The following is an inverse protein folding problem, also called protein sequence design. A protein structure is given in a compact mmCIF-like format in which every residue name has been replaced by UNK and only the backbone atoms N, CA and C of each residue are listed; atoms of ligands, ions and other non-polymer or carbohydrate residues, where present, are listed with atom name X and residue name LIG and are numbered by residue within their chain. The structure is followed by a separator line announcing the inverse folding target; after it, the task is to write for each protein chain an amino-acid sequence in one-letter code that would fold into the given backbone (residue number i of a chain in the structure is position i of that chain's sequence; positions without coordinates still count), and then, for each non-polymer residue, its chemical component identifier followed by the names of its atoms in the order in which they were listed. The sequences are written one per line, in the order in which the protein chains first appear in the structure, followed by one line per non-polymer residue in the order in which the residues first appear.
data_IF_875709073513
#
_entry.id   IF_875709073513
#
_cell.length_a   1.000
_cell.length_b   1.000
_cell.length_c   1.000
_cell.angle_alpha   90.00
_cell.angle_beta   90.00
_cell.angle_gamma   90.00
#
_symmetry.space_group_name_H-M   'P 1'
#
loop_
_entity.id
_entity.type
_entity.pdbx_description
1 polymer ?
#
# COMPACT_ATOMS: atom_id res chain seq x y z
N UNK A 1 -19.19 20.32 17.50
CA UNK A 1 -17.74 20.66 17.53
C UNK A 1 -16.98 20.75 16.85
N UNK A 2 -16.40 21.56 15.75
CA UNK A 2 -15.28 21.18 15.29
C UNK A 2 -14.23 20.83 15.74
N UNK A 3 -13.59 19.80 15.46
CA UNK A 3 -12.32 19.43 16.34
C UNK A 3 -11.40 20.02 15.77
N UNK A 4 -10.37 20.30 16.65
CA UNK A 4 -8.82 20.74 15.82
C UNK A 4 -7.83 19.64 16.47
N UNK A 5 -7.54 19.10 15.39
CA UNK A 5 -6.03 18.23 15.63
C UNK A 5 -4.58 19.07 15.09
N UNK A 6 -3.56 18.68 16.37
CA UNK A 6 -2.66 19.40 15.95
C UNK A 6 -1.34 18.25 15.56
N UNK A 7 -1.01 18.46 14.66
CA UNK A 7 0.43 17.27 14.06
C UNK A 7 1.67 17.12 14.66
N UNK A 8 2.01 16.31 14.89
CA UNK A 8 3.77 16.78 15.40
C UNK A 8 4.88 17.89 14.66
N UNK A 9 4.59 18.26 13.91
CA UNK A 9 5.15 19.57 13.22
C UNK A 9 4.49 20.55 14.08
N UNK A 10 4.01 20.40 14.43
CA UNK A 10 3.30 22.17 15.36
C UNK A 10 2.32 22.73 14.22
N UNK A 11 1.57 22.29 13.57
CA UNK A 11 0.41 22.83 13.04
C UNK A 11 -0.88 21.95 13.10
N UNK A 12 -1.77 22.91 13.12
CA UNK A 12 -2.83 22.94 13.24
C UNK A 12 -3.87 22.98 12.65
N UNK A 13 -4.59 21.76 12.40
CA UNK A 13 -5.76 21.37 10.94
C UNK A 13 -6.96 21.54 12.13
N UNK A 14 -8.06 21.71 10.91
CA UNK A 14 -9.30 21.92 11.25
C UNK A 14 -10.09 20.41 10.79
N UNK A 15 -10.35 19.50 11.65
CA UNK A 15 -10.94 18.54 11.25
C UNK A 15 -12.09 18.35 10.37
N UNK A 16 -12.69 19.38 10.29
CA UNK A 16 -14.21 18.99 9.24
C UNK A 16 -13.99 19.50 8.20
N UNK A 17 -12.48 19.69 7.67
CA UNK A 17 -12.14 19.61 6.26
C UNK A 17 -11.40 18.42 5.47
N UNK A 18 -11.40 17.22 6.48
CA UNK A 18 -10.80 15.95 6.32
C UNK A 18 -11.22 14.91 6.68
N UNK A 19 -11.52 14.06 5.77
CA UNK A 19 -11.98 12.88 5.80
C UNK A 19 -10.83 11.65 5.49
N UNK A 20 -11.25 10.32 6.30
CA UNK A 20 -10.43 9.48 6.49
C UNK A 20 -10.31 8.45 5.15
N UNK A 21 -9.25 8.37 4.66
CA UNK A 21 -9.75 7.61 2.82
C UNK A 21 -8.26 7.05 2.78
N UNK A 22 -7.71 6.19 1.70
CA UNK A 22 -7.08 5.42 1.43
C UNK A 22 -6.47 6.56 -0.21
N UNK A 23 -5.35 6.28 -0.87
CA UNK A 23 -5.11 6.38 -1.79
C UNK A 23 -4.05 5.35 -2.27
N UNK A 24 -4.49 4.59 -3.07
CA UNK A 24 -4.08 3.46 -3.49
C UNK A 24 -3.73 3.06 -5.45
N UNK A 25 -2.65 2.26 -5.14
CA UNK A 25 -2.27 1.72 -6.60
C UNK A 25 -2.21 0.03 -6.93
N UNK A 26 -2.63 0.16 -7.94
CA UNK A 26 -1.82 -1.73 -8.27
C UNK A 26 -0.91 -1.60 -9.43
N UNK A 27 -0.16 -2.47 -8.84
CA UNK A 27 1.11 -2.94 -9.47
C UNK A 27 1.14 -4.88 -9.97
N UNK A 28 1.19 -5.60 -10.56
CA UNK A 28 1.11 -6.98 -11.08
C UNK A 28 2.41 -7.08 -10.92
N UNK A 29 3.20 -7.95 -10.13
CA UNK A 29 4.34 -8.73 -10.22
C UNK A 29 4.30 -10.08 -11.04
N UNK A 30 5.78 -9.73 -11.74
CA UNK A 30 5.41 -10.85 -12.76
C UNK A 30 5.78 -12.12 -12.25
N UNK A 31 5.22 -13.38 -12.88
CA UNK A 31 5.60 -14.59 -12.38
C UNK A 31 7.22 -14.98 -12.51
N UNK A 32 7.73 -14.71 -13.32
CA UNK A 32 9.57 -14.66 -13.13
C UNK A 32 9.94 -13.55 -12.99
N UNK A 33 10.43 -13.21 -11.67
CA UNK A 33 11.14 -11.78 -11.58
C UNK A 33 12.57 -11.78 -11.54
N UNK A 34 13.39 -10.65 -12.28
CA UNK A 34 14.57 -11.03 -12.11
C UNK A 34 15.64 -10.30 -11.36
N UNK A 35 16.40 -10.68 -10.86
CA UNK A 35 17.40 -9.95 -9.68
C UNK A 35 17.55 -8.51 -9.87
N UNK A 36 17.37 -7.61 -9.32
CA UNK A 36 17.40 -5.94 -9.41
C UNK A 36 15.91 -5.31 -10.05
N UNK A 37 14.86 -6.07 -10.22
CA UNK A 37 13.54 -5.67 -10.82
C UNK A 37 13.03 -5.08 -9.82
N UNK A 38 12.14 -3.48 -10.37
CA UNK A 38 12.08 -2.67 -9.56
C UNK A 38 10.19 -2.29 -9.97
N UNK A 39 9.22 -2.49 -8.96
CA UNK A 39 7.92 -2.13 -9.23
C UNK A 39 7.85 -1.10 -8.42
N UNK A 40 7.09 0.02 -9.67
CA UNK A 40 6.94 1.70 -9.09
C UNK A 40 5.42 1.79 -8.82
N UNK A 41 4.70 2.17 -7.63
CA UNK A 41 3.35 2.29 -7.34
C UNK A 41 3.37 3.80 -7.72
N UNK A 42 1.84 4.13 -7.75
CA UNK A 42 1.59 5.46 -8.17
C UNK A 42 2.22 6.42 -9.29
N UNK A 43 2.83 5.91 -10.33
CA UNK A 43 3.54 6.29 -11.37
C UNK A 43 2.75 6.25 -12.36
N UNK A 44 2.31 4.81 -12.73
CA UNK A 44 1.97 4.17 -13.84
C UNK A 44 0.44 4.18 -14.11
N UNK A 45 -0.85 4.82 -13.96
CA UNK A 45 -1.99 5.22 -13.39
C UNK A 45 -2.77 4.82 -14.86
N UNK A 46 -2.59 5.09 -15.65
CA UNK A 46 -3.11 5.31 -17.59
C UNK A 46 -3.80 3.88 -17.52
N UNK A 47 -4.63 4.03 -17.85
CA UNK A 47 -5.64 2.62 -18.02
C UNK A 47 -6.02 2.14 -17.13
N UNK A 48 -5.89 2.21 -16.01
CA UNK A 48 -6.15 1.44 -14.51
C UNK A 48 -7.88 2.33 -14.07
N UNK A 49 -8.65 1.32 -14.02
CA UNK A 49 -10.05 1.42 -13.07
C UNK A 49 -9.94 1.83 -11.52
N UNK A 50 -10.73 2.11 -11.30
CA UNK A 50 -11.13 2.63 -10.02
C UNK A 50 -10.87 1.00 -8.80
N UNK A 51 -10.98 0.35 -9.21
CA UNK A 51 -10.62 -0.76 -8.82
C UNK A 51 -9.21 -1.37 -8.18
N UNK A 52 -8.67 -0.64 -9.64
CA UNK A 52 -6.80 -0.64 -9.40
C UNK A 52 -6.51 0.77 -8.76
N UNK A 53 -6.55 2.01 -8.80
CA UNK A 53 -6.15 2.89 -8.47
C UNK A 53 -7.22 4.04 -8.52
N UNK A 54 -7.02 5.07 -7.69
CA UNK A 54 -7.76 5.93 -7.32
C UNK A 54 -7.54 7.27 -7.51
N UNK A 55 -6.26 7.29 -8.10
CA UNK A 55 -5.27 8.39 -8.36
C UNK A 55 -5.94 9.05 -9.89
N UNK A 56 -5.58 10.57 -9.88
CA UNK A 56 -6.00 10.75 -11.66
C UNK A 56 -4.96 11.63 -11.78
N UNK A 57 -3.61 11.81 -10.70
CA UNK A 57 -2.27 12.23 -11.10
C UNK A 57 -1.40 11.59 -11.28
N UNK A 58 -0.20 11.08 -12.06
CA UNK A 58 0.61 10.45 -11.74
C UNK A 58 1.44 11.02 -11.01
N UNK A 59 1.55 10.23 -9.52
CA UNK A 59 2.92 10.96 -8.66
C UNK A 59 2.45 11.46 -7.66
N UNK A 60 1.22 11.79 -7.86
CA UNK A 60 1.00 13.16 -6.97
C UNK A 60 -0.61 13.35 -6.50
N UNK A 61 -0.80 14.26 -5.43
CA UNK A 61 -2.72 14.76 -5.38
C UNK A 61 -3.35 14.94 -6.80
N UNK A 62 -4.58 15.24 -6.46
CA UNK A 62 -4.99 15.68 -7.27
C UNK A 62 -4.79 17.83 -6.69
N UNK A 63 -4.75 18.42 -8.00
CA UNK A 63 -4.86 19.99 -7.77
C UNK A 63 -5.75 20.31 -6.14
N UNK A 64 -5.36 21.11 -5.10
CA UNK A 64 -6.03 21.65 -4.33
C UNK A 64 -5.64 19.85 -3.23
N UNK A 65 -5.70 19.34 -3.56
CA UNK A 65 -5.60 17.75 -2.07
C UNK A 65 -4.83 18.25 -1.49
N UNK A 66 -4.83 17.85 -0.33
CA UNK A 66 -4.03 17.56 0.58
C UNK A 66 -4.04 16.22 1.24
N UNK A 67 -2.84 15.59 2.13
CA UNK A 67 -3.11 13.91 2.75
C UNK A 67 -1.89 14.01 3.87
N UNK A 68 -2.70 13.60 5.02
CA UNK A 68 -2.17 13.16 6.07
C UNK A 68 -1.82 11.98 6.24
N UNK A 69 -0.47 10.96 6.16
CA UNK A 69 -0.60 9.69 6.27
C UNK A 69 0.12 9.33 7.50
N UNK A 70 -0.96 8.38 7.72
CA UNK A 70 -1.01 7.55 9.15
C UNK A 70 0.07 5.75 8.35
N UNK A 71 -1.04 5.37 7.51
CA UNK A 71 -0.09 3.98 7.41
C UNK A 71 0.38 3.93 5.72
N UNK A 72 1.78 3.44 5.60
CA UNK A 72 1.99 3.35 4.27
C UNK A 72 2.62 1.80 4.03
N UNK A 73 1.87 1.09 3.24
CA UNK A 73 1.84 -0.39 3.23
C UNK A 73 1.33 -1.16 1.89
N UNK A 74 1.54 -2.74 1.63
CA UNK A 74 1.12 -3.02 0.65
C UNK A 74 0.07 -4.34 1.03
N UNK A 75 -0.80 -4.29 -0.15
CA UNK A 75 -1.95 -5.65 -0.12
C UNK A 75 -2.04 -5.85 -1.24
N UNK A 76 -1.42 -7.93 -0.99
CA UNK A 76 -1.50 -8.90 -1.81
C UNK A 76 -2.64 -9.45 -2.29
N UNK A 77 -3.09 -9.25 -3.65
CA UNK A 77 -4.57 -10.34 -4.27
C UNK A 77 -4.51 -11.28 -3.24
N UNK A 78 -5.87 -11.22 -2.65
CA UNK A 78 -6.67 -12.62 -1.86
C UNK A 78 -6.11 -13.60 -2.22
N UNK A 79 -6.38 -13.70 -3.42
CA UNK A 79 -6.54 -15.07 -4.28
C UNK A 79 -4.72 -15.62 -4.74
N UNK A 80 -3.64 -15.04 -4.14
CA UNK A 80 -2.30 -15.18 -3.97
C UNK A 80 -2.36 -16.53 -3.17
N UNK A 81 -1.28 -17.66 -4.10
CA UNK A 81 -0.70 -18.73 -3.13
C UNK A 81 0.10 -18.14 -2.25
N UNK A 82 -0.19 -19.19 -0.94
CA UNK A 82 0.46 -18.77 0.02
C UNK A 82 2.28 -19.51 -0.12
N UNK A 83 3.16 -19.57 -1.07
CA UNK A 83 3.99 -19.96 -0.98
C UNK A 83 4.60 -18.44 -1.96
N UNK A 84 3.54 -18.28 -2.67
CA UNK A 84 4.34 -17.12 -3.32
C UNK A 84 4.44 -15.64 -2.21
N UNK A 85 3.54 -15.69 -1.74
CA UNK A 85 3.22 -14.81 -0.60
C UNK A 85 4.51 -14.68 -0.22
N UNK A 86 5.28 -16.35 0.63
CA UNK A 86 6.03 -15.97 1.39
C UNK A 86 7.45 -16.04 1.20
N UNK A 87 7.48 -15.62 -0.63
CA UNK A 87 8.84 -15.71 -1.53
C UNK A 87 8.51 -13.89 -1.54
N UNK A 88 7.16 -13.83 -1.82
CA UNK A 88 7.47 -11.76 -1.44
C UNK A 88 7.72 -11.16 -0.28
N UNK A 89 7.22 -11.89 0.88
CA UNK A 89 7.52 -11.44 2.23
C UNK A 89 9.08 -11.45 2.33
N UNK A 90 9.90 -12.87 1.70
CA UNK A 90 11.35 -13.14 1.81
C UNK A 90 12.01 -12.28 0.91
N UNK A 91 11.76 -12.37 0.12
CA UNK A 91 12.52 -11.36 -0.91
C UNK A 91 12.13 -9.96 -1.48
N UNK A 92 11.17 -9.31 -1.29
CA UNK A 92 10.99 -7.74 -1.43
C UNK A 92 11.52 -6.87 -0.34
N UNK A 93 11.77 -5.88 -0.93
CA UNK A 93 12.15 -4.92 -0.19
C UNK A 93 11.50 -3.67 -1.07
N UNK A 94 11.05 -2.90 0.31
CA UNK A 94 9.94 -1.94 0.13
C UNK A 94 10.89 -0.43 0.29
N UNK A 95 10.29 0.86 -0.53
CA UNK A 95 10.78 1.95 -0.37
C UNK A 95 9.38 2.71 -0.24
N UNK A 96 9.26 3.79 0.32
CA UNK A 96 8.37 4.99 0.33
C UNK A 96 9.20 6.36 -0.01
N UNK A 97 8.97 7.04 -0.93
CA UNK A 97 9.46 8.29 -1.67
C UNK A 97 8.99 9.21 -1.52
N UNK A 98 9.17 10.53 -1.24
CA UNK A 98 8.73 11.94 -1.43
C UNK A 98 9.40 12.81 -1.58
N UNK A 99 9.31 13.27 -2.81
CA UNK A 99 10.19 13.73 -3.70
C UNK A 99 11.69 13.38 -3.75
N UNK A 100 12.89 13.61 -3.33
CA UNK A 100 14.02 13.01 -3.89
C UNK A 100 14.21 12.07 -1.90
N UNK A 101 13.68 12.23 -1.02
CA UNK A 101 13.61 11.50 0.08
C UNK A 101 13.08 10.73 0.24
N UNK A 102 13.78 9.33 0.76
CA UNK A 102 13.33 8.38 1.25
C UNK A 102 12.62 8.33 2.96
N UNK A 103 11.69 8.01 2.81
CA UNK A 103 11.02 8.33 4.27
C UNK A 103 10.47 7.24 4.91
N UNK A 104 10.16 5.90 4.27
CA UNK A 104 10.20 4.74 5.07
C UNK A 104 10.95 3.74 3.89
N UNK A 105 11.55 2.81 4.88
CA UNK A 105 12.75 1.84 3.97
C UNK A 105 12.45 0.39 4.46
N UNK A 106 12.53 -0.50 4.03
CA UNK A 106 12.75 -1.96 4.67
C UNK A 106 11.83 -3.15 4.33
N UNK A 107 12.54 -4.19 4.80
CA UNK A 107 11.50 -5.29 4.41
C UNK A 107 10.46 -5.50 3.72
N UNK A 108 9.40 -5.66 2.93
CA UNK A 108 7.94 -5.54 2.62
C UNK A 108 7.28 -5.90 3.93
N UNK A 109 7.32 -6.38 4.96
CA UNK A 109 6.61 -7.39 6.17
C UNK A 109 6.39 -6.06 7.31
N UNK A 110 8.20 -4.99 6.45
CA UNK A 110 7.50 -3.45 7.35
C UNK A 110 5.94 -2.73 6.94
N UNK A 111 5.73 -2.60 5.41
CA UNK A 111 4.87 -2.20 5.47
C UNK A 111 3.49 -3.02 5.76
N UNK A 112 3.19 -2.95 6.47
CA UNK A 112 1.74 -3.45 6.98
C UNK A 112 0.93 -2.58 7.03
N UNK A 113 -0.47 -2.32 6.39
CA UNK A 113 -1.75 -1.63 5.61
C UNK A 113 -2.77 -1.94 7.07
N UNK A 114 -2.94 -2.76 7.62
CA UNK A 114 -4.17 -3.36 7.86
C UNK A 114 -4.98 -3.91 7.58
N UNK A 115 -5.31 -3.57 6.00
CA UNK A 115 -5.85 -3.88 5.14
C UNK A 115 -5.98 -5.19 4.52
N UNK A 116 -6.72 -5.94 3.91
CA UNK A 116 -6.77 -6.87 3.41
C UNK A 116 -7.73 -8.46 4.26
N UNK A 117 -7.34 -9.38 3.58
CA UNK A 117 -8.18 -10.17 4.21
C UNK A 117 -7.04 -11.74 4.85
N UNK A 118 -7.08 -11.97 6.29
CA UNK A 118 -6.40 -13.08 6.88
C UNK A 118 -7.47 -14.34 6.83
N UNK A 119 -6.82 -15.23 6.93
CA UNK A 119 -7.70 -16.64 7.04
C UNK A 119 -6.78 -17.74 6.64
N UNK A 120 -7.20 -19.29 7.39
CA UNK A 120 -6.93 -20.50 6.56
C UNK A 120 -8.09 -21.32 6.33
N UNK A 121 -8.41 -21.31 5.42
CA UNK A 121 -9.76 -23.01 5.16
C UNK A 121 -8.94 -24.14 4.55
N UNK A 122 -8.59 -25.03 5.73
CA UNK A 122 -8.45 -26.52 5.65
C UNK A 122 -9.53 -26.96 5.23
N UNK A 123 -9.44 -27.02 3.89
CA UNK A 123 -10.16 -28.33 3.16
C UNK A 123 -9.58 -29.74 3.05
N UNK A 124 -10.47 -30.82 3.55
CA UNK A 124 -9.99 -32.48 3.79
C UNK A 124 -9.69 -32.44 2.67
N UNK A 125 -8.89 -33.12 2.82
CA UNK A 125 -7.92 -34.05 1.52
C UNK A 125 -8.87 -35.19 1.10
N UNK A 126 -10.11 -35.34 1.52
CA UNK A 126 -10.80 -36.35 0.75
C UNK A 126 -11.63 -35.61 -0.29
N UNK A 127 -12.03 -34.18 -0.11
CA UNK A 127 -12.74 -33.39 -1.01
C UNK A 127 -11.28 -33.11 -2.19
N UNK A 128 -11.27 -33.40 -3.22
CA UNK A 128 -10.86 -32.55 -4.47
C UNK A 128 -10.47 -31.45 -4.37
N UNK A 129 -11.29 -30.34 -3.88
CA UNK A 129 -10.82 -28.87 -3.56
C UNK A 129 -9.52 -28.62 -2.91
N UNK A 130 -8.68 -27.74 -3.74
CA UNK A 130 -7.63 -27.20 -3.44
C UNK A 130 -7.46 -26.34 -1.86
N UNK A 131 -6.69 -26.49 -1.21
CA UNK A 131 -6.56 -25.56 0.21
C UNK A 131 -6.32 -24.15 -0.62
N UNK A 132 -7.43 -23.40 0.06
CA UNK A 132 -7.44 -21.85 -0.39
C UNK A 132 -6.45 -21.00 0.59
N UNK A 133 -5.26 -20.27 0.69
CA UNK A 133 -5.30 -19.92 1.33
C UNK A 133 -5.61 -18.03 0.93
N UNK A 134 -5.80 -17.91 2.46
CA UNK A 134 -6.10 -15.84 1.71
C UNK A 134 -4.74 -15.62 2.41
N UNK A 135 -3.83 -14.61 1.96
CA UNK A 135 -3.06 -13.94 2.25
C UNK A 135 -2.93 -12.34 2.36
N UNK A 136 -2.28 -12.11 3.11
CA UNK A 136 -2.14 -10.69 3.95
C UNK A 136 -0.53 -10.27 4.34
N UNK A 137 0.17 -9.23 3.73
CA UNK A 137 0.92 -8.76 4.98
C UNK A 137 0.64 -8.21 5.99
N UNK A 138 1.12 -9.19 6.86
CA UNK A 138 0.92 -8.53 8.76
C UNK A 138 -1.07 -9.38 8.74
N UNK A 139 -1.13 -8.71 10.16
CA UNK A 139 -2.52 -8.85 10.68
C UNK A 139 -3.77 -7.83 9.71
N UNK A 140 -4.66 -8.80 9.60
CA UNK A 140 -5.72 -7.79 9.02
C UNK A 140 -6.82 -7.29 9.92
N UNK A 141 -7.12 -6.14 9.89
CA UNK A 141 -7.73 -5.19 10.90
C UNK A 141 -6.59 -3.66 11.29
N UNK A 142 -7.14 -2.27 11.25
CA UNK A 142 -6.33 -1.36 10.96
C UNK A 142 -6.35 -0.88 12.26
N UNK A 143 -6.23 -1.33 13.61
CA UNK A 143 -6.44 -1.15 14.90
C UNK A 143 -5.18 -2.17 14.96
N UNK A 144 -4.54 -3.41 14.83
CA UNK A 144 -3.60 -3.88 14.90
C UNK A 144 -2.30 -3.57 14.03
N UNK A 145 -2.02 -2.66 13.27
CA UNK A 145 -1.19 -2.11 13.09
C UNK A 145 -0.89 -0.75 13.30
N UNK A 146 0.25 -0.60 14.30
CA UNK A 146 0.66 0.58 14.81
C UNK A 146 0.57 1.82 13.59
N UNK A 147 0.17 2.93 13.58
CA UNK A 147 0.36 4.36 13.10
C UNK A 147 1.90 4.79 12.63
N UNK A 148 2.27 5.27 11.84
CA UNK A 148 3.40 6.01 11.56
C UNK A 148 3.81 7.13 13.20
N UNK A 149 5.26 6.83 13.59
CA UNK A 149 5.47 7.68 14.97
C UNK A 149 4.96 9.05 14.41
N UNK A 150 5.60 9.59 12.96
CA UNK A 150 5.32 10.79 12.52
C UNK A 150 4.67 10.31 11.15
N UNK A 151 3.55 10.97 11.05
CA UNK A 151 2.80 11.12 10.04
C UNK A 151 3.19 12.07 9.50
N UNK A 152 2.93 11.75 7.53
CA UNK A 152 3.58 12.50 6.80
C UNK A 152 3.00 12.98 5.65
N UNK A 153 2.98 14.67 6.13
CA UNK A 153 2.19 15.61 5.29
C UNK A 153 2.61 15.60 3.85
N UNK A 154 1.66 15.37 2.79
CA UNK A 154 1.38 15.14 1.41
C UNK A 154 0.68 16.55 0.80
N UNK A 155 1.41 17.14 0.32
CA UNK A 155 0.61 18.74 -0.91
C UNK A 155 0.72 18.16 -2.14
N UNK A 156 0.10 18.60 -3.05
CA UNK A 156 -0.46 18.17 -4.50
C UNK A 156 0.32 18.56 -5.44
N UNK A 157 1.90 20.13 -4.84
CA UNK A 157 3.00 19.93 -5.56
C UNK A 157 3.90 18.52 -5.18
N UNK A 158 4.01 17.92 -4.12
CA UNK A 158 5.11 17.32 -3.97
C UNK A 158 4.76 15.80 -4.60
N UNK A 159 5.21 15.19 -5.37
CA UNK A 159 5.84 13.61 -6.17
C UNK A 159 6.15 12.59 -4.76
N UNK A 160 5.41 11.61 -5.38
CA UNK A 160 5.66 10.63 -4.03
C UNK A 160 5.42 9.13 -4.95
N UNK A 161 6.12 8.23 -4.32
CA UNK A 161 6.12 6.74 -5.20
C UNK A 161 5.73 6.19 -4.22
N UNK A 162 5.79 4.57 -4.18
CA UNK A 162 6.72 3.26 -3.48
C UNK A 162 7.15 2.85 -4.19
N UNK A 163 7.74 1.61 -4.26
CA UNK A 163 8.80 0.93 -4.40
C UNK A 163 8.82 -0.21 -4.27
N UNK A 164 8.46 -1.99 -4.70
CA UNK A 164 9.31 -3.01 -4.51
C UNK A 164 10.54 -3.43 -5.09
N UNK A 165 11.51 -3.55 -4.42
CA UNK A 165 12.67 -4.36 -5.24
C UNK A 165 12.68 -6.03 -4.98
N UNK A 166 13.28 -6.46 -5.79
CA UNK A 166 13.76 -7.96 -5.60
C UNK A 166 15.09 -7.78 -5.71
N UNK A 167 16.36 -8.10 -4.59
CA UNK A 167 17.47 -8.31 -5.20
C UNK A 167 17.97 -9.40 -5.61
N UNK A 168 16.98 -10.36 -5.44
CA UNK A 168 17.46 -12.25 -5.71
C UNK A 168 16.53 -12.21 -6.98
N UNK A 169 16.99 -13.18 -7.71
CA UNK A 169 15.98 -13.27 -9.09
C UNK A 169 14.29 -14.55 -7.89
N UNK A 170 13.11 -14.42 -8.50
CA UNK A 170 12.05 -14.70 -7.49
C UNK A 170 11.12 -14.97 -8.46
N UNK A 171 11.02 -16.71 -7.78
CA UNK A 171 9.99 -17.36 -9.08
C UNK A 171 8.37 -17.74 -8.36
N UNK A 172 7.18 -16.69 -8.87
CA UNK A 172 6.25 -16.82 -8.21
C UNK A 172 5.43 -18.00 -9.25
N UNK A 173 4.37 -18.62 -8.82
CA UNK A 173 3.78 -20.06 -9.54
C UNK A 173 2.37 -19.08 -10.41
N UNK A 174 2.29 -18.01 -10.42
CA UNK A 174 1.72 -16.50 -11.24
C UNK A 174 1.64 -15.47 -11.01
N UNK A 175 1.80 -14.35 -11.85
CA UNK A 175 1.65 -12.84 -11.91
C UNK A 175 0.55 -12.64 -10.44
N UNK A 176 1.09 -12.01 -9.78
CA UNK A 176 0.52 -11.42 -8.59
C UNK A 176 0.43 -9.70 -8.19
N UNK A 177 -0.94 -9.71 -8.34
CA UNK A 177 -1.31 -8.41 -8.24
C UNK A 177 -1.30 -7.91 -6.90
N UNK A 178 -0.47 -6.65 -6.41
CA UNK A 178 -0.26 -5.59 -5.56
C UNK A 178 -0.48 -4.46 -5.53
N UNK A 179 -1.46 -4.16 -4.25
CA UNK A 179 -2.19 -2.71 -3.87
C UNK A 179 -1.13 -2.21 -3.35
N UNK A 180 -0.21 -0.82 -3.45
CA UNK A 180 0.34 0.12 -2.42
C UNK A 180 -0.63 0.98 -2.15
N UNK A 181 -0.53 0.99 -0.51
CA UNK A 181 -1.85 1.54 -0.05
C UNK A 181 -1.38 2.89 1.06
N UNK A 182 -1.49 4.44 0.99
CA UNK A 182 -1.17 5.52 1.90
C UNK A 182 -2.80 5.33 2.81
N UNK A 183 -2.84 5.23 3.49
CA UNK A 183 -4.06 5.83 4.69
C UNK A 183 -3.80 6.55 5.65
N UNK A 184 -4.94 7.23 5.72
CA UNK A 184 -4.89 8.74 6.23
C UNK A 184 -6.00 9.76 6.26
N UNK A 185 -5.81 11.01 6.75
CA UNK A 185 -6.91 11.90 5.93
C UNK A 185 -6.38 12.94 4.85
N UNK A 186 -7.58 12.64 3.84
CA UNK A 186 -7.32 13.18 2.90
C UNK A 186 -8.09 14.71 3.24
N UNK A 187 -8.31 16.05 2.95
CA UNK A 187 -8.70 16.76 2.16
C UNK A 187 -8.78 17.13 0.99
N UNK A 188 -9.82 17.34 0.85
CA UNK A 188 -10.56 17.58 -0.76
C UNK A 188 -11.36 19.04 -0.96
N UNK A 189 -11.07 20.00 -2.32
CA UNK A 189 -11.41 21.01 -2.45
C UNK A 189 -12.84 20.78 -2.33
N UNK A 190 -13.99 21.75 -1.65
CA UNK A 190 -15.32 21.58 -1.69
C UNK A 190 -15.42 22.31 -3.04
N UNK A 191 -15.81 21.61 -4.18
CA UNK A 191 -16.69 21.85 -5.28
C UNK A 191 -18.43 22.22 -5.00
#
# INVERSE_FOLDING_TARGET
MAGTYRLPTGEVINLVEWVEDAVYDKVQLDASISAGAEYVFFRDIQNKDLNETNMRVSSRLEPGWEMIVWRIGFVVAAQTAFDNLLKILDNAYAEFNLGTKTVKQGPIWLFQTGFGISGAVTIDAASSETVKHTANIGPSGTNLVAPLSIPIHITDDVSFQAVIRFFDATTLTAATDVWGVLYGWVKRPVR
#
